data_IF_957893668319
#
_entry.id   IF_957893668319
#
_cell.length_a   1.000
_cell.length_b   1.000
_cell.length_c   1.000
_cell.angle_alpha   90.00
_cell.angle_beta   90.00
_cell.angle_gamma   90.00
#
_symmetry.space_group_name_H-M   'P 1'
#
loop_
_entity.id
_entity.type
_entity.pdbx_description
1 polymer ?
#
# COMPACT_ATOMS: atom_id res chain seq x y z
N UNK A 1 4.69 -12.91 1.98
CA UNK A 1 3.53 -12.60 1.03
C UNK A 1 2.90 -14.06 1.18
N UNK A 2 1.65 -13.69 1.32
CA UNK A 2 0.47 -14.87 1.09
C UNK A 2 -0.12 -15.93 -0.15
N UNK A 3 0.68 -14.76 -1.74
CA UNK A 3 0.44 -15.32 -2.76
C UNK A 3 1.82 -14.87 -3.02
N UNK A 4 2.19 -15.72 -4.62
CA UNK A 4 3.08 -15.17 -5.62
C UNK A 4 2.28 -14.93 -7.33
N UNK A 5 3.15 -14.34 -7.86
CA UNK A 5 2.62 -14.06 -9.32
C UNK A 5 2.00 -15.07 -9.91
N UNK A 6 2.37 -16.46 -9.77
CA UNK A 6 2.05 -17.48 -10.30
C UNK A 6 0.26 -17.80 -10.21
N UNK A 7 -0.43 -17.75 -8.72
CA UNK A 7 -1.14 -17.43 -8.25
C UNK A 7 -2.20 -16.55 -8.55
N UNK A 8 -1.74 -15.87 -9.85
CA UNK A 8 -2.54 -14.76 -10.14
C UNK A 8 -3.89 -14.50 -10.30
N UNK A 9 -4.24 -16.14 -10.94
CA UNK A 9 -5.47 -16.43 -11.22
C UNK A 9 -6.76 -16.40 -10.01
N UNK A 10 -6.28 -16.34 -8.87
CA UNK A 10 -6.72 -15.74 -7.72
C UNK A 10 -7.91 -14.70 -7.83
N UNK A 11 -7.02 -13.89 -7.95
CA UNK A 11 -7.12 -12.35 -7.60
C UNK A 11 -7.78 -11.79 -9.14
N UNK A 12 -8.26 -12.38 -10.11
CA UNK A 12 -9.02 -12.11 -11.12
C UNK A 12 -10.49 -13.06 -10.86
N UNK A 13 -10.36 -13.65 -10.21
CA UNK A 13 -11.87 -14.48 -10.17
C UNK A 13 -11.90 -13.90 -8.96
N UNK A 14 -11.81 -12.64 -8.06
CA UNK A 14 -11.86 -11.80 -7.18
C UNK A 14 -12.56 -10.29 -7.39
N UNK A 15 -12.00 -10.05 -9.03
CA UNK A 15 -13.03 -8.80 -9.69
C UNK A 15 -14.60 -8.97 -9.83
N UNK A 16 -14.93 -10.23 -9.98
CA UNK A 16 -16.18 -10.38 -9.58
C UNK A 16 -17.59 -9.84 -8.49
N UNK A 17 -16.32 -9.73 -7.57
CA UNK A 17 -16.74 -8.95 -6.17
C UNK A 17 -17.02 -7.77 -5.66
N UNK A 18 -16.50 -6.83 -6.53
CA UNK A 18 -16.41 -5.79 -6.97
C UNK A 18 -15.73 -5.24 -5.22
N UNK A 19 -14.19 -5.45 -5.40
CA UNK A 19 -14.16 -5.23 -3.55
C UNK A 19 -13.40 -3.58 -3.90
N UNK A 20 -13.71 -3.59 -2.71
CA UNK A 20 -12.74 -1.78 -2.67
C UNK A 20 -11.25 -1.59 -3.05
N UNK A 21 -10.34 -2.95 -2.60
CA UNK A 21 -9.38 -3.59 -2.88
C UNK A 21 -8.73 -4.38 -2.66
N UNK A 22 -6.91 -4.78 -3.05
CA UNK A 22 -6.91 -6.03 -2.66
C UNK A 22 -5.48 -5.20 -2.08
N UNK A 23 -4.84 -5.71 -0.38
CA UNK A 23 -3.81 -5.64 0.36
C UNK A 23 -2.79 -6.17 0.41
N UNK A 24 -1.88 -5.51 0.23
CA UNK A 24 -0.51 -6.34 -0.13
C UNK A 24 -0.27 -8.02 -0.60
N UNK A 25 -0.54 -8.16 -1.77
CA UNK A 25 -1.03 -10.13 -2.43
C UNK A 25 0.18 -10.51 -2.30
N UNK A 26 1.16 -9.79 -2.85
CA UNK A 26 2.88 -10.21 -2.94
C UNK A 26 3.66 -9.70 -1.83
N UNK A 27 5.13 -10.27 -2.42
CA UNK A 27 5.96 -10.02 -1.43
C UNK A 27 6.38 -8.59 -0.55
N UNK A 28 6.04 -7.69 0.22
CA UNK A 28 6.76 -6.67 0.41
C UNK A 28 7.75 -6.13 0.25
N UNK A 29 9.02 -6.86 -0.63
CA UNK A 29 9.84 -6.45 -1.47
C UNK A 29 10.24 -6.07 -2.74
N UNK A 30 8.53 -6.48 -3.23
CA UNK A 30 8.92 -6.55 -4.53
C UNK A 30 7.74 -5.57 -5.20
N UNK A 31 8.46 -4.52 -5.52
CA UNK A 31 7.53 -3.47 -6.49
C UNK A 31 6.91 -3.81 -7.71
N UNK A 32 7.83 -4.41 -8.26
CA UNK A 32 7.80 -4.78 -10.13
C UNK A 32 6.58 -5.92 -10.15
N UNK A 33 6.34 -7.34 -9.37
CA UNK A 33 5.60 -8.34 -9.60
C UNK A 33 4.21 -7.63 -9.26
N UNK A 34 3.90 -6.81 -8.20
CA UNK A 34 2.98 -6.29 -7.79
C UNK A 34 2.32 -4.95 -9.17
N UNK A 35 3.32 -4.71 -9.65
CA UNK A 35 2.62 -3.60 -11.34
C UNK A 35 2.22 -4.87 -12.24
N UNK A 36 2.97 -6.03 -12.40
CA UNK A 36 2.49 -7.31 -13.69
C UNK A 36 0.91 -7.54 -12.96
N UNK A 37 0.86 -7.85 -11.57
CA UNK A 37 -0.54 -8.73 -10.88
C UNK A 37 -1.61 -6.89 -10.88
N UNK A 38 -1.56 -6.08 -10.62
CA UNK A 38 -2.07 -4.76 -10.75
C UNK A 38 -2.89 -4.37 -12.29
N UNK A 39 -1.79 -4.54 -13.57
CA UNK A 39 -1.86 -4.73 -14.59
C UNK A 39 -3.13 -5.68 -15.10
N UNK A 40 -3.29 -6.79 -14.80
CA UNK A 40 -4.00 -8.02 -14.54
C UNK A 40 -5.19 -8.09 -14.30
N UNK A 41 -5.85 -7.34 -13.48
CA UNK A 41 -6.99 -7.51 -12.49
C UNK A 41 -7.68 -5.66 -12.38
N UNK A 42 -8.72 -5.69 -12.05
CA UNK A 42 -9.38 -4.55 -12.22
C UNK A 42 -9.47 -4.39 -10.60
N UNK A 43 -9.61 -4.98 -9.35
CA UNK A 43 -9.45 -4.61 -8.38
C UNK A 43 -8.45 -3.71 -7.88
N UNK A 44 -8.35 -2.56 -7.15
CA UNK A 44 -7.29 -1.60 -7.12
C UNK A 44 -6.31 -2.66 -6.14
N UNK A 45 -5.09 -2.84 -5.99
CA UNK A 45 -3.94 -2.94 -5.08
C UNK A 45 -3.62 -1.95 -4.15
N UNK A 46 -4.29 -2.27 -2.74
CA UNK A 46 -3.27 -1.27 -1.91
C UNK A 46 -1.94 -1.94 -1.37
N UNK A 47 -1.10 -1.10 -1.42
CA UNK A 47 0.69 -1.63 -1.29
C UNK A 47 0.58 -0.77 0.66
N UNK A 48 1.23 -2.27 1.74
CA UNK A 48 1.40 -1.31 3.04
C UNK A 48 2.28 -1.50 3.12
N UNK A 49 3.11 -3.32 3.50
CA UNK A 49 4.37 -2.99 3.64
C UNK A 49 5.62 -2.92 2.94
N UNK A 50 5.11 -3.09 1.35
CA UNK A 50 5.91 -2.21 0.57
C UNK A 50 6.71 -1.11 0.33
N UNK A 51 5.59 -0.13 1.05
CA UNK A 51 5.93 1.93 1.32
C UNK A 51 6.01 1.60 2.50
N UNK A 52 7.68 2.29 2.68
CA UNK A 52 8.91 2.48 3.64
C UNK A 52 8.56 3.99 3.79
N UNK A 53 8.74 4.52 2.58
CA UNK A 53 9.45 6.01 2.45
C UNK A 53 8.49 6.83 1.07
N UNK A 54 8.96 7.76 0.92
CA UNK A 54 8.10 8.43 -0.41
C UNK A 54 8.43 8.12 -1.89
N UNK A 55 10.43 7.26 -1.98
CA UNK A 55 10.87 6.57 -2.76
C UNK A 55 10.10 5.60 -3.31
N UNK A 56 9.75 4.82 -2.04
CA UNK A 56 8.77 3.49 -2.79
C UNK A 56 7.33 3.81 -3.33
N UNK A 57 6.70 4.84 -2.82
CA UNK A 57 5.71 5.93 -3.17
C UNK A 57 5.64 6.06 -4.25
N UNK A 58 6.52 6.45 -5.19
CA UNK A 58 6.96 7.55 -6.48
C UNK A 58 7.49 6.19 -6.97
N UNK A 59 8.66 5.13 -6.95
CA UNK A 59 8.39 4.30 -7.31
C UNK A 59 7.47 3.03 -8.28
N UNK A 60 6.20 2.90 -6.77
CA UNK A 60 5.21 2.14 -7.07
C UNK A 60 4.39 2.75 -8.37
N UNK A 61 4.19 4.13 -7.60
CA UNK A 61 3.20 4.77 -8.90
C UNK A 61 3.86 4.95 -10.36
N UNK A 62 5.32 5.66 -10.74
CA UNK A 62 5.50 5.24 -11.93
C UNK A 62 5.76 3.56 -12.74
N UNK A 63 5.71 2.85 -12.04
CA UNK A 63 5.66 1.23 -12.08
C UNK A 63 3.75 0.83 -12.38
N UNK A 64 3.34 1.56 -12.22
CA UNK A 64 2.02 1.01 -11.89
C UNK A 64 1.45 0.07 -10.85
N UNK A 65 2.30 -0.24 -9.97
CA UNK A 65 2.41 -1.22 -8.93
C UNK A 65 1.00 -1.43 -8.00
N UNK A 66 0.30 0.16 -7.84
CA UNK A 66 -0.89 0.05 -6.87
C UNK A 66 -1.84 0.89 -7.55
N UNK A 67 -3.12 1.10 -6.94
CA UNK A 67 -3.62 2.45 -6.82
C UNK A 67 -4.12 3.22 -5.21
N UNK A 68 -3.97 2.16 -4.50
CA UNK A 68 -4.11 3.01 -3.08
C UNK A 68 -3.12 2.44 -2.41
N UNK A 69 -2.70 3.35 -1.00
CA UNK A 69 -1.74 3.35 -0.29
C UNK A 69 -2.10 3.49 0.92
N UNK A 70 -2.08 2.05 1.92
CA UNK A 70 -1.84 2.10 3.40
C UNK A 70 -0.68 2.44 4.27
N UNK A 71 -0.55 4.06 4.62
CA UNK A 71 0.37 4.71 5.43
C UNK A 71 0.05 4.43 6.90
N UNK A 72 0.93 3.81 7.15
CA UNK A 72 1.53 3.82 8.78
C UNK A 72 2.76 4.38 9.41
N UNK A 73 2.13 5.54 10.06
CA UNK A 73 3.23 6.29 10.25
C UNK A 73 4.02 6.41 10.95
N UNK A 74 3.65 5.17 12.29
CA UNK A 74 4.73 4.09 13.04
C UNK A 74 6.07 3.62 11.94
N UNK A 75 5.90 3.11 10.91
CA UNK A 75 6.86 2.73 9.74
C UNK A 75 7.39 3.00 9.02
N UNK A 76 7.01 4.27 8.36
CA UNK A 76 7.61 5.26 7.51
C UNK A 76 8.33 6.85 7.96
N UNK A 77 8.73 6.48 9.23
CA UNK A 77 9.40 7.59 9.83
C UNK A 77 8.75 8.60 10.50
N UNK A 78 7.44 8.92 10.70
CA UNK A 78 6.41 9.46 11.72
C UNK A 78 5.77 10.46 10.85
N UNK A 79 5.41 11.70 11.54
CA UNK A 79 4.39 12.26 10.73
C UNK A 79 4.95 13.18 9.93
N UNK A 80 6.32 13.35 9.85
CA UNK A 80 6.66 14.55 8.62
C UNK A 80 6.49 13.99 7.00
N UNK A 81 6.83 12.26 7.68
CA UNK A 81 7.55 11.32 6.25
C UNK A 81 5.33 11.33 5.92
N UNK A 82 4.47 11.13 6.76
CA UNK A 82 3.48 11.03 6.26
C UNK A 82 2.29 11.70 5.68
N UNK A 83 3.21 13.03 5.77
CA UNK A 83 2.59 14.30 5.06
C UNK A 83 3.28 14.59 3.55
N UNK A 84 4.71 14.27 3.36
CA UNK A 84 5.16 14.35 2.03
C UNK A 84 4.23 13.17 1.12
N UNK A 85 3.92 12.29 1.56
CA UNK A 85 3.46 10.85 0.82
C UNK A 85 1.79 11.32 0.82
N UNK A 86 1.12 11.42 1.82
CA UNK A 86 -0.03 12.28 1.44
C UNK A 86 0.08 13.82 0.53
N UNK A 87 1.02 14.84 -0.07
CA UNK A 87 1.06 15.44 -0.61
C UNK A 87 1.24 15.23 -1.92
N UNK A 88 2.40 14.08 -2.24
CA UNK A 88 2.27 13.49 -3.44
C UNK A 88 1.11 12.92 -3.63
N UNK A 89 0.13 11.65 -2.71
CA UNK A 89 -0.67 11.26 -3.46
C UNK A 89 -2.17 12.02 -3.33
N UNK A 90 -2.31 13.56 -3.03
CA UNK A 90 -3.13 14.21 -3.96
C UNK A 90 -2.67 14.84 -4.68
N UNK A 91 -1.61 15.16 -5.12
CA UNK A 91 -1.27 15.79 -6.50
C UNK A 91 -1.52 14.97 -7.18
N UNK A 92 -1.29 13.40 -7.27
CA UNK A 92 -1.27 12.52 -8.02
C UNK A 92 -3.04 11.10 -8.24
N UNK A 93 -3.51 12.31 -7.86
CA UNK A 93 -4.91 11.47 -7.39
C UNK A 93 -5.39 10.13 -7.07
N UNK A 94 -4.37 9.72 -6.17
CA UNK A 94 -4.03 8.18 -5.13
C UNK A 94 -4.62 8.53 -4.43
N UNK A 95 -5.78 7.10 -4.30
CA UNK A 95 -6.37 7.10 -2.73
C UNK A 95 -5.23 6.61 -1.29
N UNK A 96 -5.59 7.52 -0.47
CA UNK A 96 -4.75 6.81 0.90
C UNK A 96 -5.46 6.86 1.86
N UNK A 97 -5.34 5.82 2.54
CA UNK A 97 -6.23 5.29 4.31
C UNK A 97 -4.78 5.11 4.93
N UNK A 98 -4.91 5.78 6.39
CA UNK A 98 -4.37 5.31 7.55
C UNK A 98 -4.50 4.35 8.04
N UNK A 99 -3.44 3.45 8.32
CA UNK A 99 -3.78 2.01 8.84
C UNK A 99 -3.35 1.98 10.23
N UNK A 100 -3.22 1.31 11.25
CA UNK A 100 -2.82 1.46 12.70
C UNK A 100 -1.56 -0.22 12.40
N UNK A 101 -0.69 -0.16 13.81
CA UNK A 101 0.03 -1.40 14.01
C UNK A 101 -0.77 -1.59 15.42
N UNK A 102 -0.54 -3.12 15.69
CA UNK A 102 -0.84 -3.37 17.13
C UNK A 102 0.61 -2.33 18.29
N UNK A 103 0.09 -1.01 18.29
CA UNK A 103 0.32 -0.35 19.14
C UNK A 103 -0.37 -0.14 20.63
N UNK A 104 1.56 -0.51 21.35
CA UNK A 104 1.54 0.09 23.52
C UNK A 104 1.52 1.72 23.11
N UNK A 105 0.26 1.96 23.48
CA UNK A 105 -0.02 3.51 24.43
C UNK A 105 1.07 3.56 25.40
N UNK A 106 1.89 4.23 25.03
CA UNK A 106 2.86 4.98 26.64
C UNK A 106 2.11 6.42 26.73
N UNK A 107 1.49 6.33 27.61
CA UNK A 107 1.19 7.03 28.15
C UNK A 107 1.97 7.70 29.08
N UNK A 108 3.05 9.36 28.92
CA UNK A 108 3.11 9.71 29.69
C UNK A 108 2.00 10.20 30.68
N UNK A 109 2.01 10.33 31.74
CA UNK A 109 1.25 10.74 32.81
C UNK A 109 2.36 12.13 33.12
N UNK A 110 1.87 13.45 32.42
CA UNK A 110 2.12 14.70 32.96
C UNK A 110 1.63 14.85 34.30
N UNK A 111 2.85 14.97 34.81
CA UNK A 111 1.95 15.55 36.18
C UNK A 111 2.54 17.21 36.17
#
# INVERSE_FOLDING_TARGET
AAYTLDQAGVFKELDKYDLLMIEQPLSYEDLYEHSILQSMINTPICLDESIKNIYDVEAGHRLGSYRIINIKPARIGGLTETLKINEYAEKNNISTWIGGILEQVLVEHFK
#
